data_IF_117031858713
#
_entry.id   IF_117031858713
#
_cell.length_a   1.000
_cell.length_b   1.000
_cell.length_c   1.000
_cell.angle_alpha   90.00
_cell.angle_beta   90.00
_cell.angle_gamma   90.00
#
_symmetry.space_group_name_H-M   'P 1'
#
loop_
_entity.id
_entity.type
_entity.pdbx_description
1 polymer ?
#
# COMPACT_ATOMS: atom_id res chain seq x y z
N UNK A 1 4.22 21.55 -29.15
CA UNK A 1 4.04 20.15 -28.69
C UNK A 1 4.13 20.27 -26.85
N UNK A 2 2.73 19.86 -26.84
CA UNK A 2 2.69 19.40 -25.75
C UNK A 2 3.48 18.11 -24.78
N UNK A 3 4.06 18.44 -23.70
CA UNK A 3 5.07 17.61 -23.06
C UNK A 3 3.51 17.43 -21.79
N UNK A 4 2.89 16.25 -22.28
CA UNK A 4 2.43 15.17 -21.42
C UNK A 4 3.84 14.44 -20.65
N UNK A 5 3.51 14.54 -18.83
CA UNK A 5 4.46 14.11 -18.43
C UNK A 5 3.97 12.48 -18.22
N UNK A 6 5.18 11.69 -19.20
CA UNK A 6 4.66 10.14 -19.35
C UNK A 6 4.57 9.80 -17.53
N UNK A 7 3.38 9.44 -17.57
CA UNK A 7 3.20 9.39 -15.27
C UNK A 7 3.40 7.85 -15.09
N UNK A 8 3.80 7.25 -16.41
CA UNK A 8 4.46 5.14 -15.99
C UNK A 8 5.42 5.42 -17.26
N UNK A 9 6.57 5.66 -16.83
CA UNK A 9 7.55 4.63 -17.57
C UNK A 9 7.81 3.36 -16.41
N UNK A 10 7.81 2.02 -17.42
CA UNK A 10 7.80 0.75 -16.92
C UNK A 10 9.77 0.86 -16.79
N UNK A 11 10.04 0.87 -15.50
CA UNK A 11 11.04 0.87 -15.24
C UNK A 11 12.32 -0.26 -15.29
N UNK A 12 13.08 -0.19 -16.86
CA UNK A 12 13.38 -1.37 -17.07
C UNK A 12 15.48 -1.16 -16.67
N UNK A 13 15.11 -0.14 -16.10
CA UNK A 13 16.57 0.29 -14.78
C UNK A 13 16.15 -0.06 -13.34
N UNK A 14 17.72 -0.23 -12.87
CA UNK A 14 17.57 -0.47 -11.21
C UNK A 14 19.21 0.05 -10.69
N UNK A 15 19.34 1.62 -9.81
CA UNK A 15 20.45 2.05 -9.49
C UNK A 15 20.72 0.84 -8.21
N UNK A 16 22.11 0.52 -7.94
CA UNK A 16 22.70 0.02 -6.77
C UNK A 16 23.58 1.24 -6.15
N UNK A 17 23.80 0.71 -4.62
CA UNK A 17 25.22 1.01 -3.81
C UNK A 17 26.19 -0.23 -3.56
N UNK A 18 27.17 0.41 -3.70
CA UNK A 18 27.92 -0.55 -3.13
C UNK A 18 28.56 -0.35 -1.28
N UNK A 19 27.76 -1.37 -0.37
CA UNK A 19 27.96 -1.54 0.83
C UNK A 19 29.69 -2.14 1.10
N UNK A 20 30.71 -1.25 1.86
CA UNK A 20 31.45 -2.24 2.51
C UNK A 20 30.80 -2.80 3.65
N UNK A 21 31.08 -4.42 3.42
CA UNK A 21 30.91 -5.52 4.73
C UNK A 21 32.36 -6.33 4.72
N UNK A 22 32.94 -6.54 6.08
CA UNK A 22 34.03 -7.21 6.49
C UNK A 22 34.18 -8.26 5.48
N UNK A 23 33.40 -8.89 4.42
CA UNK A 23 34.26 -10.31 3.67
C UNK A 23 33.38 -10.29 2.62
N UNK A 24 32.43 -9.16 1.88
CA UNK A 24 32.15 -9.39 0.37
C UNK A 24 31.55 -7.48 0.53
N UNK A 25 31.28 -7.66 -1.05
CA UNK A 25 30.61 -6.38 -1.34
C UNK A 25 29.35 -6.63 -1.69
N UNK A 26 28.87 -5.96 -0.46
CA UNK A 26 27.22 -6.15 -0.89
C UNK A 26 26.74 -4.85 -1.28
N UNK A 27 25.56 -5.17 -2.50
CA UNK A 27 24.90 -4.20 -3.00
C UNK A 27 23.65 -4.26 -2.75
N UNK A 28 23.09 -3.16 -2.46
CA UNK A 28 21.90 -2.03 -1.31
C UNK A 28 21.60 -1.57 -2.97
N UNK A 29 19.88 -2.20 -2.91
CA UNK A 29 19.10 -1.40 -4.34
C UNK A 29 18.64 0.22 -3.52
N UNK A 30 18.83 0.87 -4.11
CA UNK A 30 17.86 2.32 -3.98
C UNK A 30 16.58 2.35 -3.58
N UNK A 31 15.83 3.03 -2.98
CA UNK A 31 14.20 2.97 -3.06
C UNK A 31 13.73 3.05 -4.34
N UNK A 32 12.23 2.78 -4.57
CA UNK A 32 11.54 3.24 -5.92
C UNK A 32 11.86 4.55 -6.03
N UNK A 33 11.66 5.52 -5.19
CA UNK A 33 11.75 7.04 -5.46
C UNK A 33 13.19 7.44 -5.51
N UNK A 34 13.68 6.96 -4.70
CA UNK A 34 15.45 7.23 -4.82
C UNK A 34 16.27 7.23 -6.60
N UNK A 35 15.59 5.67 -6.41
CA UNK A 35 16.10 5.19 -8.46
C UNK A 35 15.30 6.22 -9.15
N UNK A 36 14.22 6.90 -9.07
CA UNK A 36 13.99 7.51 -9.96
C UNK A 36 14.25 9.38 -9.74
N UNK A 37 15.02 9.61 -8.66
CA UNK A 37 15.50 10.95 -8.31
C UNK A 37 16.78 10.94 -8.92
N UNK A 38 17.37 9.71 -8.77
CA UNK A 38 18.61 9.45 -9.75
C UNK A 38 18.60 9.33 -11.17
N UNK A 39 17.86 8.38 -10.77
CA UNK A 39 17.32 8.36 -12.79
C UNK A 39 17.33 9.87 -13.66
N UNK A 40 16.39 10.65 -13.25
CA UNK A 40 16.30 11.77 -13.24
C UNK A 40 16.94 12.55 -13.60
N UNK A 41 17.51 13.06 -12.77
CA UNK A 41 18.89 13.63 -12.77
C UNK A 41 20.22 13.03 -13.64
N UNK A 42 20.81 12.08 -14.02
CA UNK A 42 21.44 11.59 -14.97
C UNK A 42 20.56 11.63 -16.12
N UNK A 43 19.49 11.16 -16.67
CA UNK A 43 18.92 11.91 -17.70
C UNK A 43 19.10 13.26 -18.51
N UNK A 44 19.24 14.02 -16.86
CA UNK A 44 19.24 15.94 -16.91
C UNK A 44 20.79 16.11 -17.56
N UNK A 45 21.96 15.00 -17.25
CA UNK A 45 22.95 15.31 -17.22
C UNK A 45 23.46 16.28 -16.00
N UNK A 46 22.83 15.69 -14.96
CA UNK A 46 23.44 16.63 -13.81
C UNK A 46 24.30 15.78 -13.34
N UNK A 47 25.79 17.09 -12.89
CA UNK A 47 26.58 16.36 -11.87
C UNK A 47 26.07 15.67 -10.59
N UNK A 48 25.75 16.35 -9.74
CA UNK A 48 25.46 15.53 -8.61
C UNK A 48 23.80 15.71 -8.35
N UNK A 49 23.35 15.18 -7.24
CA UNK A 49 21.94 14.74 -6.46
C UNK A 49 21.74 14.43 -5.13
N UNK A 50 21.08 14.77 -4.17
CA UNK A 50 20.85 14.90 -3.07
C UNK A 50 19.83 13.81 -2.71
N UNK A 51 20.16 13.02 -1.62
CA UNK A 51 19.18 12.02 -1.38
C UNK A 51 18.27 11.84 -0.10
N UNK A 52 17.90 11.30 0.57
CA UNK A 52 17.85 10.92 2.03
C UNK A 52 18.75 10.61 2.78
N UNK A 53 18.87 11.02 4.11
CA UNK A 53 19.73 10.54 4.92
C UNK A 53 21.27 11.30 4.74
N UNK A 54 21.31 12.46 4.07
CA UNK A 54 22.33 13.80 3.52
C UNK A 54 23.29 12.86 2.72
N UNK A 55 22.79 11.72 1.84
CA UNK A 55 23.39 11.29 0.46
C UNK A 55 23.91 12.42 -0.19
N UNK A 56 25.03 12.63 -1.04
CA UNK A 56 25.16 12.92 -2.18
C UNK A 56 25.45 12.00 -3.61
N UNK A 57 24.82 11.92 -4.41
CA UNK A 57 25.40 11.07 -5.28
C UNK A 57 25.96 12.12 -6.63
N UNK A 58 27.15 11.43 -6.46
CA UNK A 58 27.81 12.07 -7.67
C UNK A 58 27.94 11.42 -9.42
N UNK A 59 27.35 11.72 -9.93
CA UNK A 59 26.84 10.89 -11.00
C UNK A 59 27.96 10.67 -12.12
N UNK A 60 28.86 11.91 -12.22
CA UNK A 60 30.27 11.72 -13.21
C UNK A 60 31.27 11.10 -12.64
N UNK A 61 31.35 10.63 -11.31
CA UNK A 61 32.73 9.37 -10.53
C UNK A 61 31.84 8.55 -10.34
N UNK A 62 29.93 8.16 -10.55
CA UNK A 62 29.02 7.34 -10.27
C UNK A 62 29.79 6.33 -8.47
N UNK A 63 29.25 7.59 -7.78
CA UNK A 63 29.66 7.21 -6.20
C UNK A 63 28.72 8.66 -5.55
N UNK A 64 28.40 7.67 -3.98
CA UNK A 64 27.81 8.22 -3.08
C UNK A 64 28.80 8.42 -1.98
N UNK A 65 28.31 9.57 -1.61
CA UNK A 65 28.71 10.22 -0.01
C UNK A 65 28.36 10.79 0.85
N UNK A 66 28.54 10.86 2.10
CA UNK A 66 27.84 11.40 3.40
C UNK A 66 27.93 13.29 3.10
N UNK A 67 27.12 14.21 3.15
CA UNK A 67 27.13 15.50 3.43
C UNK A 67 28.21 15.76 4.49
N UNK A 68 29.96 16.46 4.15
CA UNK A 68 30.27 16.80 5.05
C UNK A 68 31.60 15.05 5.13
N UNK A 69 31.33 13.71 4.61
CA UNK A 69 32.30 13.03 5.02
C UNK A 69 32.81 12.76 3.37
N UNK A 70 32.71 13.23 2.45
CA UNK A 70 33.34 13.21 0.96
C UNK A 70 34.78 11.57 1.23
N UNK A 71 34.92 11.64 1.74
CA UNK A 71 36.41 10.73 1.68
C UNK A 71 35.48 9.19 1.39
N UNK A 72 34.58 8.93 2.72
CA UNK A 72 34.08 7.94 2.62
C UNK A 72 33.12 7.68 1.38
N UNK A 73 33.23 7.11 0.11
CA UNK A 73 32.34 6.81 -0.83
C UNK A 73 31.95 5.14 -0.72
N UNK A 74 30.96 5.52 -1.49
CA UNK A 74 30.80 4.02 -2.12
C UNK A 74 30.42 3.97 -3.48
N UNK A 75 30.40 3.26 -3.94
CA UNK A 75 30.53 3.18 -5.81
C UNK A 75 28.54 2.63 -6.10
N UNK A 76 28.42 3.44 -6.84
CA UNK A 76 26.77 3.40 -7.57
C UNK A 76 27.25 2.88 -9.25
N UNK A 77 26.29 2.05 -9.18
CA UNK A 77 26.01 1.71 -10.55
C UNK A 77 24.41 1.65 -10.78
N UNK A 78 24.71 1.35 -12.28
CA UNK A 78 22.94 1.58 -13.15
C UNK A 78 23.04 0.18 -13.82
N UNK A 79 22.05 -0.74 -13.45
CA UNK A 79 21.88 -2.24 -14.31
C UNK A 79 20.26 -1.99 -15.21
N UNK A 80 20.65 -2.30 -16.26
CA UNK A 80 19.61 -2.13 -17.34
C UNK A 80 18.46 -3.58 -17.03
N UNK A 81 17.73 -3.57 -16.58
CA UNK A 81 16.57 -4.98 -16.40
C UNK A 81 16.15 -5.90 -17.65
N UNK A 82 16.54 -6.54 -17.88
CA UNK A 82 15.82 -7.33 -18.67
C UNK A 82 14.49 -8.00 -18.44
N UNK A 83 13.27 -8.05 -19.61
CA UNK A 83 12.08 -7.85 -19.62
C UNK A 83 11.71 -9.39 -19.08
N UNK A 84 11.87 -10.27 -19.20
CA UNK A 84 11.69 -11.33 -18.31
C UNK A 84 12.05 -12.12 -17.05
N UNK A 85 11.27 -11.27 -15.96
CA UNK A 85 11.87 -11.17 -14.55
C UNK A 85 10.81 -11.61 -13.72
N UNK A 86 9.75 -12.68 -13.94
CA UNK A 86 8.72 -13.30 -13.73
C UNK A 86 8.59 -13.78 -11.95
N UNK A 87 9.67 -13.99 -11.44
CA UNK A 87 9.73 -14.62 -10.63
C UNK A 87 10.74 -14.05 -9.53
N UNK A 88 11.95 -13.56 -10.05
CA UNK A 88 13.30 -12.77 -9.21
C UNK A 88 12.68 -11.80 -8.30
N UNK A 89 11.40 -11.07 -8.86
CA UNK A 89 11.41 -9.20 -7.96
C UNK A 89 10.09 -9.98 -6.98
N UNK A 90 9.57 -10.62 -7.17
CA UNK A 90 8.21 -10.71 -5.51
C UNK A 90 8.51 -9.95 -4.73
N UNK A 91 7.87 -9.12 -3.87
CA UNK A 91 8.06 -8.34 -3.24
C UNK A 91 7.61 -9.30 -1.81
N UNK A 92 8.69 -9.78 -1.35
CA UNK A 92 8.32 -11.52 -0.34
C UNK A 92 7.51 -10.02 0.99
N UNK A 93 8.30 -9.11 1.33
CA UNK A 93 8.21 -7.85 2.59
C UNK A 93 6.77 -7.85 2.43
N UNK A 94 5.87 -7.32 1.73
CA UNK A 94 4.71 -6.98 0.87
C UNK A 94 4.12 -7.98 1.49
N UNK A 95 3.84 -8.88 0.73
CA UNK A 95 2.65 -10.41 0.99
C UNK A 95 2.69 -10.97 2.27
N UNK A 96 3.94 -10.66 3.08
CA UNK A 96 4.33 -11.88 4.02
C UNK A 96 4.22 -10.71 5.24
N UNK A 97 4.17 -9.87 5.02
CA UNK A 97 3.82 -8.58 6.34
C UNK A 97 2.62 -9.18 7.23
N UNK A 98 2.80 -9.20 8.47
CA UNK A 98 1.68 -9.73 9.40
C UNK A 98 0.39 -8.75 8.97
N UNK A 99 -0.60 -9.34 9.11
CA UNK A 99 -1.69 -8.91 9.17
C UNK A 99 -2.55 -9.00 10.79
N UNK A 100 -3.19 -7.52 11.26
CA UNK A 100 -3.56 -7.72 12.40
C UNK A 100 -5.26 -8.28 12.26
N UNK A 101 -5.01 -9.54 12.17
CA UNK A 101 -6.05 -10.68 12.28
C UNK A 101 -7.33 -10.24 13.97
N UNK A 102 -8.21 -9.36 13.94
CA UNK A 102 -8.70 -8.93 15.33
C UNK A 102 -9.95 -9.65 15.08
N UNK A 103 -10.24 -10.73 16.05
CA UNK A 103 -11.50 -11.46 16.54
C UNK A 103 -12.57 -10.71 16.75
N UNK A 104 -13.83 -10.64 16.11
CA UNK A 104 -14.53 -9.56 16.68
C UNK A 104 -15.56 -10.33 17.59
N UNK A 105 -15.76 -10.32 18.79
CA UNK A 105 -16.55 -10.90 19.80
C UNK A 105 -18.00 -10.34 19.48
N UNK A 106 -18.92 -11.42 19.22
CA UNK A 106 -20.26 -10.94 18.82
C UNK A 106 -20.79 -9.73 19.14
N UNK A 107 -21.15 -8.93 18.20
CA UNK A 107 -22.05 -7.82 17.99
C UNK A 107 -22.63 -7.11 19.23
N UNK A 108 -22.36 -6.00 19.13
CA UNK A 108 -23.08 -4.57 19.29
C UNK A 108 -23.63 -3.83 18.30
N UNK A 109 -24.63 -4.34 17.41
CA UNK A 109 -24.92 -3.58 16.36
C UNK A 109 -26.32 -2.46 16.92
N UNK A 110 -25.24 -1.51 17.14
CA UNK A 110 -25.78 -0.22 17.28
C UNK A 110 -25.53 0.18 15.77
N UNK A 111 -27.53 0.17 15.20
CA UNK A 111 -27.63 0.61 14.16
C UNK A 111 -27.12 2.73 15.09
N UNK A 112 -26.36 3.07 14.03
CA UNK A 112 -25.77 4.54 14.05
C UNK A 112 -26.43 5.46 13.11
N UNK A 113 -27.76 5.82 14.10
CA UNK A 113 -28.65 7.28 13.58
C UNK A 113 -27.48 8.54 13.64
N UNK A 114 -28.18 8.96 12.07
CA UNK A 114 -27.05 9.73 11.57
C UNK A 114 -27.11 11.15 12.43
N UNK A 115 -27.43 11.47 14.07
CA UNK A 115 -27.85 12.38 14.48
C UNK A 115 -26.58 12.93 15.70
N UNK A 116 -25.66 12.10 15.97
CA UNK A 116 -24.86 11.66 17.37
C UNK A 116 -23.58 12.19 16.67
N UNK A 117 -23.17 13.14 17.92
CA UNK A 117 -21.66 13.42 17.85
C UNK A 117 -20.32 12.95 17.36
N UNK A 118 -19.58 14.01 16.18
CA UNK A 118 -18.61 13.29 15.19
C UNK A 118 -17.47 12.54 15.88
N UNK A 119 -17.77 12.55 17.12
CA UNK A 119 -16.20 11.91 18.16
C UNK A 119 -16.63 10.72 18.35
N UNK A 120 -17.97 10.36 18.52
CA UNK A 120 -18.37 9.20 19.33
C UNK A 120 -18.44 8.56 17.52
N UNK A 121 -19.12 8.64 16.48
CA UNK A 121 -18.96 8.03 15.20
C UNK A 121 -17.01 7.83 14.69
N UNK A 122 -16.16 8.73 15.24
CA UNK A 122 -15.29 8.37 14.65
C UNK A 122 -14.81 7.97 15.40
N UNK A 123 -14.24 7.29 16.49
CA UNK A 123 -14.40 6.38 17.75
C UNK A 123 -14.57 4.86 17.67
N UNK A 124 -15.96 4.78 17.12
CA UNK A 124 -16.92 4.03 16.50
C UNK A 124 -16.50 2.82 15.25
N UNK A 125 -16.09 3.85 14.14
CA UNK A 125 -15.46 3.78 12.87
C UNK A 125 -14.06 3.26 13.10
N UNK A 126 -13.24 3.91 14.13
CA UNK A 126 -11.70 3.19 14.63
C UNK A 126 -11.69 2.34 14.93
N UNK A 127 -12.75 2.12 15.89
CA UNK A 127 -12.64 0.51 16.45
C UNK A 127 -13.29 -0.87 15.76
N UNK A 128 -13.46 -0.28 14.59
CA UNK A 128 -14.30 -1.29 13.78
C UNK A 128 -13.40 -1.50 12.45
N UNK A 129 -12.23 -1.09 12.54
CA UNK A 129 -11.21 -0.85 11.10
C UNK A 129 -11.44 -0.06 10.05
N UNK A 130 -12.64 0.89 9.73
CA UNK A 130 -12.90 1.53 8.93
C UNK A 130 -12.35 2.95 9.26
N UNK A 131 -11.13 3.12 8.94
CA UNK A 131 -10.25 4.19 9.27
C UNK A 131 -10.65 5.37 7.83
N UNK A 132 -10.46 4.98 6.71
CA UNK A 132 -10.90 6.06 5.48
C UNK A 132 -12.09 6.39 5.69
N UNK A 133 -13.37 5.57 6.63
CA UNK A 133 -14.71 6.32 6.47
C UNK A 133 -14.46 7.13 7.94
N UNK A 134 -14.12 7.20 8.95
CA UNK A 134 -13.84 7.88 10.01
C UNK A 134 -12.90 8.83 9.50
N UNK A 135 -11.79 9.03 8.54
CA UNK A 135 -11.74 10.06 8.21
C UNK A 135 -12.65 11.41 7.31
N UNK A 136 -13.31 10.67 6.76
CA UNK A 136 -14.44 11.25 5.93
C UNK A 136 -15.48 12.08 6.65
N UNK A 137 -15.98 11.05 7.85
CA UNK A 137 -16.81 11.58 8.88
C UNK A 137 -16.67 13.11 9.88
N UNK A 138 -15.17 12.93 9.83
CA UNK A 138 -14.44 13.93 10.75
C UNK A 138 -13.61 15.19 10.14
N UNK A 139 -13.38 14.83 8.49
CA UNK A 139 -12.80 16.38 7.95
C UNK A 139 -14.06 16.59 6.30
N UNK A 140 -14.33 15.42 5.69
CA UNK A 140 -15.17 15.79 4.86
C UNK A 140 -16.43 16.35 4.90
N UNK A 141 -17.03 15.34 5.42
CA UNK A 141 -18.81 15.06 5.40
C UNK A 141 -19.40 16.44 5.60
N UNK A 142 -18.89 17.17 6.62
CA UNK A 142 -19.81 18.99 6.47
C UNK A 142 -19.17 19.96 6.04
N UNK A 143 -18.15 19.66 5.12
CA UNK A 143 -17.52 20.59 4.93
C UNK A 143 -17.97 20.65 2.60
N UNK A 144 -17.51 21.63 2.01
CA UNK A 144 -17.45 21.64 0.12
C UNK A 144 -16.40 21.35 -0.22
N UNK A 145 -15.08 20.52 0.18
CA UNK A 145 -14.32 19.96 -0.24
C UNK A 145 -14.24 19.61 -1.12
N UNK A 146 -13.81 19.69 -2.19
CA UNK A 146 -13.49 18.84 -3.40
C UNK A 146 -12.67 17.50 -3.51
N UNK A 147 -12.34 17.05 -4.81
CA UNK A 147 -11.28 15.79 -4.54
C UNK A 147 -10.33 16.92 -4.67
N UNK A 148 -9.56 17.80 -5.29
CA UNK A 148 -8.60 18.39 -5.32
C UNK A 148 -8.20 19.01 -3.94
N UNK A 149 -8.83 19.62 -2.98
CA UNK A 149 -8.80 19.80 -1.56
C UNK A 149 -8.01 18.67 -1.09
N UNK A 150 -8.95 17.26 -0.82
CA UNK A 150 -8.02 16.46 -0.51
C UNK A 150 -7.22 15.75 -0.95
N UNK A 151 -6.56 15.91 -2.39
CA UNK A 151 -5.51 15.67 -2.94
C UNK A 151 -4.43 16.77 -2.09
N UNK A 152 -4.65 17.54 -2.21
CA UNK A 152 -3.48 19.01 -1.40
C UNK A 152 -3.40 18.33 -0.21
N UNK A 153 -4.54 18.04 0.60
CA UNK A 153 -4.21 17.34 1.96
C UNK A 153 -3.42 16.24 1.73
N UNK A 154 -4.05 15.34 0.87
CA UNK A 154 -2.79 13.91 0.95
C UNK A 154 -1.40 14.48 0.78
N UNK A 155 -1.04 15.46 -0.15
CA UNK A 155 -0.19 15.51 -0.52
C UNK A 155 1.29 16.17 0.51
N UNK A 156 0.34 17.53 1.18
CA UNK A 156 0.84 17.95 2.10
C UNK A 156 0.83 17.04 3.66
N UNK A 157 0.38 15.84 3.65
CA UNK A 157 0.31 14.73 4.64
C UNK A 157 1.52 14.03 4.66
N UNK A 158 1.96 13.87 3.35
CA UNK A 158 2.87 12.84 2.84
C UNK A 158 4.16 13.58 3.06
N UNK A 159 4.22 15.21 3.02
CA UNK A 159 5.30 15.83 3.17
C UNK A 159 5.79 15.69 4.48
N UNK A 160 4.65 16.46 5.56
CA UNK A 160 4.61 16.32 7.05
C UNK A 160 5.52 14.95 7.63
N UNK A 161 5.05 13.75 6.83
CA UNK A 161 5.50 12.32 7.42
C UNK A 161 7.11 12.19 6.90
N UNK A 162 7.01 12.48 5.84
CA UNK A 162 8.73 12.73 5.23
C UNK A 162 9.42 13.37 6.57
N UNK A 163 9.44 14.66 6.42
CA UNK A 163 9.78 15.25 7.19
C UNK A 163 10.42 14.89 8.96
N UNK A 164 9.36 14.10 9.26
CA UNK A 164 9.17 13.06 10.58
C UNK A 164 9.80 12.11 10.83
N UNK A 165 10.38 11.31 9.39
CA UNK A 165 10.82 10.31 9.14
C UNK A 165 12.63 10.27 8.27
N UNK A 166 12.96 11.84 8.39
CA UNK A 166 14.00 12.07 7.34
C UNK A 166 13.75 10.92 6.15
N UNK A 167 12.78 11.13 5.57
CA UNK A 167 12.65 10.82 4.36
C UNK A 167 11.96 12.28 3.19
N UNK A 168 12.41 13.42 3.17
CA UNK A 168 12.44 14.70 2.55
C UNK A 168 12.13 14.53 1.18
N UNK A 169 13.54 14.50 0.43
CA UNK A 169 13.66 14.43 -0.78
C UNK A 169 12.40 12.93 -1.42
N UNK A 170 12.10 11.45 -1.03
CA UNK A 170 11.19 10.37 -1.55
C UNK A 170 9.79 11.50 -1.25
N UNK A 171 9.23 12.47 -0.02
CA UNK A 171 7.94 12.86 0.14
C UNK A 171 7.53 13.94 -0.58
N UNK A 172 8.64 14.89 -1.11
CA UNK A 172 8.75 15.92 -2.01
C UNK A 172 7.96 15.01 -3.64
N UNK A 173 9.10 14.42 -3.78
CA UNK A 173 8.53 13.59 -5.12
C UNK A 173 7.81 12.34 -5.51
N UNK A 174 6.96 12.27 -3.90
CA UNK A 174 5.88 11.40 -3.75
C UNK A 174 4.81 12.78 -3.98
N UNK A 175 4.71 13.78 -3.25
CA UNK A 175 4.00 15.09 -3.34
C UNK A 175 3.37 15.69 -4.53
N UNK A 176 4.43 15.51 -5.40
CA UNK A 176 4.27 16.58 -6.92
C UNK A 176 3.90 15.16 -7.42
N UNK A 177 4.28 14.01 -7.76
CA UNK A 177 3.64 13.00 -8.58
C UNK A 177 2.24 13.57 -7.85
N UNK A 178 1.52 13.51 -7.09
CA UNK A 178 0.19 13.57 -6.42
C UNK A 178 -0.87 14.62 -6.70
N UNK A 179 0.02 16.02 -6.49
CA UNK A 179 -0.17 17.00 -7.04
C UNK A 179 -0.55 17.77 -8.89
N UNK A 180 0.53 16.48 -9.35
CA UNK A 180 0.03 16.81 -10.89
C UNK A 180 -0.99 16.11 -11.76
N UNK A 181 -2.14 15.35 -10.66
CA UNK A 181 -3.31 14.91 -10.87
C UNK A 181 -4.26 15.95 -10.16
N UNK A 182 -4.27 16.61 -9.51
CA UNK A 182 -4.91 17.37 -8.54
C UNK A 182 -5.75 18.20 -10.12
N UNK A 183 -5.91 18.68 -10.44
CA UNK A 183 -6.72 19.31 -11.67
C UNK A 183 -8.14 18.72 -11.96
N UNK A 184 -7.69 16.90 -11.97
CA UNK A 184 -8.63 16.47 -12.47
C UNK A 184 -9.98 16.00 -11.31
N UNK A 185 -9.48 16.22 -10.33
CA UNK A 185 -10.73 16.34 -9.07
C UNK A 185 -11.30 17.98 -8.32
N UNK A 186 -10.69 18.76 -9.23
CA UNK A 186 -11.43 20.26 -8.94
C UNK A 186 -12.76 20.79 -9.42
N UNK A 187 -13.62 19.89 -9.57
CA UNK A 187 -14.92 19.80 -9.58
C UNK A 187 -15.95 19.00 -8.98
N UNK A 188 -14.94 17.91 -8.45
CA UNK A 188 -16.04 16.16 -8.17
C UNK A 188 -15.71 16.82 -6.65
N UNK A 189 -16.76 17.00 -6.07
CA UNK A 189 -17.51 16.95 -4.24
C UNK A 189 -16.65 15.55 -3.66
N UNK A 190 -16.75 15.42 -2.63
CA UNK A 190 -15.72 14.67 -2.02
C UNK A 190 -16.68 14.22 -1.09
N UNK A 191 -17.66 12.83 -1.72
CA UNK A 191 -18.14 12.09 -0.39
C UNK A 191 -17.64 10.63 -0.19
N UNK A 192 -18.46 9.78 0.69
CA UNK A 192 -18.37 8.29 0.70
C UNK A 192 -18.34 8.05 -0.51
N UNK A 193 -19.26 8.00 -1.73
CA UNK A 193 -19.60 7.13 -3.13
C UNK A 193 -18.72 7.91 -4.06
N UNK A 194 -17.98 9.10 -3.80
CA UNK A 194 -17.77 9.40 -5.00
C UNK A 194 -16.46 8.91 -5.89
N UNK A 195 -17.11 8.38 -7.21
CA UNK A 195 -15.69 8.25 -8.28
C UNK A 195 -15.23 9.45 -8.28
N UNK A 196 -12.94 8.73 -8.55
CA UNK A 196 -12.34 9.25 -8.91
C UNK A 196 -12.05 9.37 -10.25
N UNK A 197 -11.99 10.00 -11.13
CA UNK A 197 -11.30 10.03 -12.15
C UNK A 197 -9.87 9.05 -12.71
N UNK A 198 -9.82 7.85 -13.38
CA UNK A 198 -8.96 6.94 -13.50
C UNK A 198 -7.26 7.71 -13.45
N UNK A 199 -6.78 8.90 -13.81
CA UNK A 199 -5.72 9.32 -14.02
C UNK A 199 -5.08 9.41 -12.10
N UNK A 200 -6.01 9.71 -11.06
CA UNK A 200 -5.83 10.17 -10.13
C UNK A 200 -5.57 8.74 -9.35
N UNK A 201 -6.79 7.53 -9.49
CA UNK A 201 -6.99 6.12 -9.29
C UNK A 201 -5.21 5.62 -9.58
N UNK A 202 -4.76 5.65 -10.64
CA UNK A 202 -3.75 5.31 -11.19
C UNK A 202 -2.11 5.62 -10.95
N UNK A 203 -2.71 7.08 -10.19
CA UNK A 203 -1.52 7.55 -8.98
C UNK A 203 -1.18 6.94 -7.64
N UNK A 204 -2.97 6.86 -7.23
CA UNK A 204 -2.67 6.48 -5.70
C UNK A 204 -2.01 4.82 -5.39
N UNK A 205 -2.69 3.97 -6.76
CA UNK A 205 -2.20 2.41 -6.75
C UNK A 205 -0.85 2.52 -6.99
N UNK A 206 -0.50 3.02 -7.97
CA UNK A 206 1.04 3.27 -8.36
C UNK A 206 2.01 3.57 -7.20
N UNK A 207 1.43 4.54 -6.94
CA UNK A 207 2.55 5.47 -5.10
C UNK A 207 1.99 4.16 -4.31
N UNK A 208 1.31 3.52 -3.55
CA UNK A 208 0.80 2.57 -2.84
C UNK A 208 1.77 1.26 -2.99
N UNK A 209 1.61 1.14 -3.97
CA UNK A 209 2.76 -0.15 -4.83
C UNK A 209 4.10 -0.20 -4.72
N UNK A 210 4.74 1.20 -4.47
CA UNK A 210 6.08 1.10 -4.83
C UNK A 210 6.64 0.91 -3.44
N UNK A 211 7.89 1.10 -3.34
CA UNK A 211 8.89 0.91 -2.11
C UNK A 211 9.24 1.64 -1.68
N UNK A 212 8.32 2.01 -0.64
CA UNK A 212 8.75 3.70 -0.42
C UNK A 212 8.07 3.59 1.00
N UNK A 213 8.62 4.86 1.75
CA UNK A 213 8.55 5.25 2.85
C UNK A 213 6.61 5.28 3.57
N UNK A 214 6.09 6.05 2.80
CA UNK A 214 4.77 5.69 2.42
C UNK A 214 3.52 4.81 3.00
N UNK A 215 3.84 3.82 1.92
CA UNK A 215 3.34 2.65 2.18
C UNK A 215 3.74 1.67 3.58
N UNK A 216 4.70 1.99 3.99
CA UNK A 216 5.46 1.21 5.07
C UNK A 216 4.27 1.95 6.21
N UNK A 217 4.36 3.18 6.30
CA UNK A 217 4.12 4.10 7.00
C UNK A 217 2.11 3.65 7.34
N UNK A 218 1.96 3.74 6.40
CA UNK A 218 -0.12 3.30 6.02
C UNK A 218 -0.52 1.84 6.77
N UNK A 219 0.66 1.22 6.34
CA UNK A 219 0.11 0.05 6.63
C UNK A 219 0.83 -0.66 8.17
N UNK A 220 1.82 0.31 8.63
CA UNK A 220 2.33 0.25 10.15
C UNK A 220 0.85 0.89 10.96
N UNK A 221 0.74 1.98 10.72
CA UNK A 221 -0.77 2.70 11.43
C UNK A 221 -1.53 1.66 11.44
N UNK A 222 -1.77 1.93 10.03
CA UNK A 222 -3.26 0.84 10.04
C UNK A 222 -3.37 -0.48 10.31
N UNK A 223 -2.76 -0.91 10.40
CA UNK A 223 -2.58 -2.74 11.72
C UNK A 223 -3.14 -2.10 13.23
N UNK A 224 -2.68 -0.86 13.52
CA UNK A 224 -3.17 -0.73 15.22
C UNK A 224 -3.66 0.14 15.21
N UNK A 225 -4.83 0.50 14.97
CA UNK A 225 -5.70 2.21 15.13
C UNK A 225 -5.55 2.52 16.22
N UNK A 226 -5.26 2.00 17.10
CA UNK A 226 -5.75 2.55 18.98
C UNK A 226 -4.20 3.29 18.72
N UNK A 227 -3.42 3.63 17.83
CA UNK A 227 -1.99 4.16 18.11
C UNK A 227 -2.50 5.49 17.51
N UNK A 228 -3.32 5.27 16.79
CA UNK A 228 -3.94 6.66 15.62
C UNK A 228 -4.09 7.81 15.59
N UNK A 229 -3.30 8.52 16.51
CA UNK A 229 -4.23 10.13 17.12
C UNK A 229 -4.75 10.78 15.62
N UNK A 230 -5.28 12.11 16.00
CA UNK A 230 -6.18 13.15 15.25
C UNK A 230 -4.99 13.48 14.11
N UNK A 231 -4.01 13.84 14.75
CA UNK A 231 -2.97 14.82 13.57
C UNK A 231 -2.48 13.47 12.70
N UNK A 232 -2.08 12.46 13.11
CA UNK A 232 -1.50 11.05 12.12
C UNK A 232 -2.62 10.81 11.18
N UNK A 233 -4.28 10.88 11.68
CA UNK A 233 -5.42 10.57 10.79
C UNK A 233 -5.07 11.64 9.94
N UNK A 234 -5.04 12.79 10.23
CA UNK A 234 -4.99 13.98 8.94
C UNK A 234 -3.71 14.04 7.89
N UNK A 235 -2.62 13.37 8.51
CA UNK A 235 -1.52 13.11 7.74
C UNK A 235 -2.12 12.21 6.67
N UNK A 236 -2.43 10.96 7.10
CA UNK A 236 -2.66 9.44 6.52
C UNK A 236 -4.24 9.66 5.98
N UNK A 237 -5.05 9.78 6.06
CA UNK A 237 -6.12 9.92 6.16
C UNK A 237 -6.99 10.09 4.59
N UNK A 238 -6.38 11.32 3.82
CA UNK A 238 -6.82 12.02 2.53
C UNK A 238 -6.48 10.83 1.91
N UNK A 239 -5.21 9.99 2.02
CA UNK A 239 -4.68 9.86 0.73
C UNK A 239 -5.59 8.04 1.16
N UNK A 240 -5.51 7.67 2.25
CA UNK A 240 -6.20 6.53 2.83
C UNK A 240 -7.69 6.64 2.19
N UNK A 241 -8.19 7.60 2.47
CA UNK A 241 -9.95 7.87 1.55
C UNK A 241 -9.68 7.96 0.25
N UNK A 242 -8.83 9.09 -0.91
CA UNK A 242 -8.50 8.58 -1.86
C UNK A 242 -8.72 7.16 -2.66
N UNK A 243 -7.75 6.52 -2.18
CA UNK A 243 -7.27 5.29 -2.58
C UNK A 243 -8.93 4.38 -2.02
N UNK A 244 -9.44 4.06 -1.48
CA UNK A 244 -10.95 3.56 -0.66
C UNK A 244 -11.70 3.61 -2.13
N UNK A 245 -12.11 4.84 -2.22
CA UNK A 245 -12.84 5.47 -3.46
C UNK A 245 -12.07 5.10 -4.50
N UNK A 246 -11.73 4.76 -4.87
CA UNK A 246 -10.95 4.72 -6.37
C UNK A 246 -10.63 2.83 -5.87
N UNK A 247 -10.72 2.20 -5.32
CA UNK A 247 -10.86 0.62 -5.65
C UNK A 247 -12.23 0.27 -5.54
N UNK A 248 -13.43 1.04 -4.82
CA UNK A 248 -14.51 1.32 -5.13
C UNK A 248 -15.15 1.02 -6.02
N UNK A 249 -14.48 1.50 -6.84
CA UNK A 249 -14.90 1.42 -8.49
C UNK A 249 -14.44 0.69 -9.24
N UNK A 250 -13.46 0.07 -8.91
CA UNK A 250 -12.81 -0.86 -9.93
C UNK A 250 -13.47 -2.32 -9.85
N UNK A 251 -14.18 -2.77 -10.92
CA UNK A 251 -15.05 -4.04 -11.26
C UNK A 251 -14.36 -4.58 -11.09
N UNK A 252 -15.39 -6.04 -10.19
CA UNK A 252 -14.65 -7.25 -9.99
C UNK A 252 -14.31 -8.28 -11.25
N UNK A 253 -13.38 -8.89 -11.27
CA UNK A 253 -13.32 -9.18 -12.87
C UNK A 253 -13.02 -10.43 -12.26
N UNK A 254 -13.51 -11.77 -12.38
CA UNK A 254 -13.38 -12.89 -12.06
C UNK A 254 -12.44 -13.56 -13.21
N UNK A 255 -10.71 -13.65 -12.75
CA UNK A 255 -9.83 -14.32 -13.48
C UNK A 255 -10.08 -15.29 -13.03
N UNK A 256 -11.12 -16.65 -13.29
CA UNK A 256 -11.03 -18.02 -13.67
C UNK A 256 -10.72 -18.86 -12.52
N UNK A 257 -10.62 -18.05 -11.42
CA UNK A 257 -11.04 -18.66 -9.51
C UNK A 257 -11.49 -17.52 -8.73
N UNK A 258 -11.96 -17.95 -7.99
CA UNK A 258 -12.75 -17.13 -6.89
C UNK A 258 -11.53 -16.96 -5.47
N UNK A 259 -10.64 -17.86 -5.88
CA UNK A 259 -9.47 -17.86 -4.46
C UNK A 259 -8.53 -17.15 -4.73
N UNK A 260 -8.62 -16.23 -3.73
CA UNK A 260 -7.25 -15.36 -3.20
C UNK A 260 -6.43 -15.96 -1.90
N UNK A 261 -4.73 -15.98 -2.27
CA UNK A 261 -3.46 -16.80 -1.78
C UNK A 261 -2.68 -15.29 -0.84
N UNK A 262 -2.76 -15.80 0.43
CA UNK A 262 -1.30 -14.62 0.79
C UNK A 262 -0.61 -15.60 1.95
N UNK A 263 0.58 -15.69 1.30
CA UNK A 263 1.45 -15.86 2.72
C UNK A 263 2.21 -14.97 3.68
N UNK A 264 2.07 -15.39 4.60
CA UNK A 264 2.42 -14.60 5.84
C UNK A 264 3.22 -15.05 7.22
N UNK A 265 3.80 -14.82 7.72
CA UNK A 265 4.07 -15.04 9.51
C UNK A 265 2.93 -14.97 10.18
N UNK A 266 2.81 -15.98 11.00
CA UNK A 266 1.90 -16.18 12.12
C UNK A 266 2.68 -16.63 13.27
N UNK A 267 2.43 -16.36 15.15
CA UNK A 267 2.69 -16.99 16.16
C UNK A 267 1.84 -17.75 16.35
N UNK A 268 2.04 -19.23 16.63
CA UNK A 268 1.15 -20.23 17.17
C UNK A 268 0.13 -19.70 18.18
N UNK A 269 0.45 -18.99 18.86
CA UNK A 269 -0.97 -18.16 19.73
C UNK A 269 -2.13 -17.69 18.62
N UNK A 270 -1.23 -17.17 17.84
CA UNK A 270 -2.49 -16.16 17.12
C UNK A 270 -3.45 -17.10 15.95
N UNK A 271 -2.60 -18.17 15.69
CA UNK A 271 -3.24 -19.45 14.99
C UNK A 271 -4.53 -19.97 16.09
N UNK A 272 -4.06 -20.57 17.44
CA UNK A 272 -4.80 -20.97 17.72
C UNK A 272 -6.13 -19.81 18.26
N UNK A 273 -5.93 -18.36 18.53
CA UNK A 273 -6.77 -17.68 18.75
C UNK A 273 -8.14 -18.02 17.68
N UNK A 274 -7.46 -17.79 16.24
CA UNK A 274 -8.46 -18.10 15.19
C UNK A 274 -9.29 -19.43 15.04
N UNK A 275 -8.86 -20.24 15.53
CA UNK A 275 -9.21 -21.72 15.20
C UNK A 275 -10.06 -21.72 16.09
N UNK A 276 -10.26 -20.88 17.51
CA UNK A 276 -10.78 -21.63 19.02
C UNK A 276 -11.98 -20.21 18.71
N UNK A 277 -11.60 -19.11 18.08
CA UNK A 277 -12.85 -18.33 18.04
C UNK A 277 -13.99 -18.60 16.73
N UNK A 278 -13.61 -19.30 16.11
CA UNK A 278 -14.15 -19.44 14.87
C UNK A 278 -15.34 -18.17 14.43
N UNK A 279 -14.67 -17.09 14.20
CA UNK A 279 -15.54 -15.94 14.01
C UNK A 279 -14.73 -15.18 12.81
N UNK A 280 -15.28 -14.15 12.81
CA UNK A 280 -14.57 -13.52 11.13
C UNK A 280 -13.14 -13.16 11.66
N UNK A 281 -12.30 -13.38 10.69
CA UNK A 281 -10.81 -13.04 10.58
C UNK A 281 -11.02 -11.56 9.77
N UNK A 282 -10.62 -10.44 10.35
CA UNK A 282 -10.75 -9.21 9.74
C UNK A 282 -9.42 -8.83 9.16
N UNK A 283 -9.40 -8.18 8.31
CA UNK A 283 -8.11 -7.08 7.80
C UNK A 283 -8.25 -5.33 7.77
N UNK A 284 -7.55 -4.95 8.81
CA UNK A 284 -7.85 -3.33 9.29
C UNK A 284 -7.04 -2.67 8.23
N UNK A 285 -6.11 -2.85 7.55
CA UNK A 285 -5.60 -2.38 6.57
C UNK A 285 -5.70 -2.82 5.00
N UNK A 286 -4.75 -2.04 4.13
CA UNK A 286 -5.06 -2.12 2.98
C UNK A 286 -4.15 -3.60 2.79
N UNK A 287 -3.79 -4.51 2.33
CA UNK A 287 -3.92 -6.02 2.43
C UNK A 287 -4.09 -6.37 0.96
N UNK A 288 -2.41 -6.60 0.84
CA UNK A 288 -1.76 -7.23 -0.49
C UNK A 288 -2.12 -9.10 -0.81
N UNK A 289 -2.44 -9.13 -1.72
CA UNK A 289 -2.64 -10.26 -1.78
C UNK A 289 -3.20 -11.43 -3.25
N UNK A 290 -2.53 -12.57 -3.58
CA UNK A 290 -2.34 -12.72 -5.09
C UNK A 290 -3.17 -13.76 -5.06
N UNK A 291 -3.41 -14.09 -6.99
CA UNK A 291 -4.31 -15.37 -7.66
C UNK A 291 -2.90 -16.50 -7.28
N UNK A 292 -2.07 -16.22 -7.28
CA UNK A 292 -0.70 -17.52 -7.56
C UNK A 292 -0.43 -17.76 -6.05
N UNK A 293 -1.67 -19.33 -5.98
CA UNK A 293 -0.87 -20.07 -4.68
C UNK A 293 0.56 -20.26 -4.42
N UNK A 294 1.71 -20.50 -5.87
CA UNK A 294 2.79 -20.47 -5.91
C UNK A 294 3.28 -20.04 -5.10
N UNK A 295 3.41 -18.32 -5.26
CA UNK A 295 3.93 -17.68 -4.85
C UNK A 295 4.03 -17.37 -3.65
N UNK A 296 2.13 -17.47 -3.35
CA UNK A 296 1.88 -17.46 -1.17
C UNK A 296 2.78 -18.47 -1.00
N UNK A 297 2.66 -19.48 -1.55
CA UNK A 297 3.62 -20.40 -0.43
C UNK A 297 4.53 -20.29 -0.13
N UNK A 298 5.56 -19.61 -1.36
CA UNK A 298 6.85 -19.07 -0.96
C UNK A 298 7.14 -18.09 0.31
N UNK A 299 5.72 -18.11 0.99
CA UNK A 299 5.92 -16.86 2.00
C UNK A 299 5.38 -17.48 3.22
N UNK A 300 6.35 -17.48 4.37
CA UNK A 300 6.21 -17.43 6.03
C UNK A 300 5.64 -18.95 6.19
N UNK A 301 5.36 -18.93 7.76
CA UNK A 301 4.87 -20.37 8.07
C UNK A 301 3.25 -20.60 8.40
N UNK A 302 2.57 -19.62 7.50
CA UNK A 302 1.10 -19.67 7.28
C UNK A 302 0.98 -19.16 6.05
N UNK A 303 0.28 -20.17 5.16
CA UNK A 303 -0.73 -19.79 3.84
C UNK A 303 -2.54 -19.61 4.40
N UNK A 304 -3.13 -18.10 4.04
CA UNK A 304 -4.33 -17.95 4.17
C UNK A 304 -5.01 -18.24 2.78
N UNK A 305 -5.72 -19.38 2.54
CA UNK A 305 -6.86 -19.42 0.93
C UNK A 305 -7.99 -18.13 1.27
N UNK A 306 -8.43 -17.77 0.52
CA UNK A 306 -9.87 -16.66 0.61
C UNK A 306 -10.87 -17.54 -0.15
N UNK A 307 -11.34 -17.69 -0.05
CA UNK A 307 -12.95 -17.66 -1.31
C UNK A 307 -13.81 -16.93 -1.05
N UNK A 308 -14.01 -16.46 -2.36
CA UNK A 308 -14.61 -15.07 -2.91
C UNK A 308 -16.21 -15.68 -2.77
N UNK A 309 -17.12 -14.81 -2.04
CA UNK A 309 -18.68 -15.48 -2.77
C UNK A 309 -19.08 -14.40 -4.24
N UNK A 310 -19.14 -14.95 -4.83
CA UNK A 310 -19.69 -14.67 -6.51
C UNK A 310 -21.35 -15.17 -6.47
N UNK A 311 -22.17 -14.19 -6.39
CA UNK A 311 -23.40 -15.03 -6.89
C UNK A 311 -23.56 -14.83 -8.30
N UNK A 312 -24.07 -15.72 -8.81
CA UNK A 312 -24.60 -16.43 -10.20
C UNK A 312 -24.87 -15.33 -11.22
N UNK A 313 -25.67 -14.04 -10.45
CA UNK A 313 -26.46 -12.94 -11.13
C UNK A 313 -25.18 -12.59 -11.87
N UNK A 314 -24.17 -12.13 -11.34
CA UNK A 314 -23.12 -11.19 -12.05
C UNK A 314 -23.56 -10.17 -11.41
N UNK A 315 -24.69 -9.64 -10.40
CA UNK A 315 -25.30 -8.64 -9.73
C UNK A 315 -24.85 -8.81 -8.62
N UNK A 316 -23.48 -7.63 -7.95
CA UNK A 316 -22.52 -7.32 -6.93
C UNK A 316 -23.28 -6.87 -5.75
N UNK A 317 -24.00 -7.47 -4.49
CA UNK A 317 -23.77 -6.61 -3.64
C UNK A 317 -22.36 -5.74 -2.75
N UNK A 318 -22.27 -5.11 -2.70
CA UNK A 318 -21.09 -4.39 -2.61
C UNK A 318 -20.83 -4.53 -1.33
N UNK A 319 -21.20 -5.26 -0.36
CA UNK A 319 -20.82 -5.94 0.52
C UNK A 319 -20.38 -7.09 0.50
N UNK A 320 -20.26 -7.82 -0.57
CA UNK A 320 -19.44 -8.69 -1.03
C UNK A 320 -17.62 -8.73 -1.33
N UNK A 321 -17.58 -7.82 -2.33
CA UNK A 321 -16.37 -7.79 -2.54
C UNK A 321 -16.01 -6.38 -1.57
N UNK A 322 -14.45 -7.03 -1.24
CA UNK A 322 -13.90 -6.19 -0.67
C UNK A 322 -12.44 -6.15 -1.19
N UNK A 323 -12.26 -6.58 -2.61
CA UNK A 323 -10.77 -6.63 -3.27
C UNK A 323 -10.86 -5.94 -4.50
N UNK A 324 -9.90 -5.64 -5.36
CA UNK A 324 -9.99 -5.15 -6.56
C UNK A 324 -8.47 -5.64 -7.08
N UNK A 325 -8.10 -5.94 -8.46
CA UNK A 325 -7.08 -6.58 -8.89
C UNK A 325 -6.91 -5.16 -9.22
N UNK A 326 -5.61 -4.69 -8.95
CA UNK A 326 -4.50 -3.30 -9.26
C UNK A 326 -3.58 -3.70 -9.95
N UNK A 327 -3.42 -4.94 -10.97
CA UNK A 327 -2.02 -5.09 -11.34
C UNK A 327 -1.38 -3.99 -12.73
N UNK A 328 -2.34 -3.93 -13.06
CA UNK A 328 -2.58 -2.96 -14.49
C UNK A 328 -1.90 -1.78 -14.39
N UNK A 329 -2.13 -0.79 -12.65
CA UNK A 329 -1.95 0.19 -12.22
C UNK A 329 -0.61 0.28 -11.44
N UNK A 330 -0.13 -0.99 -10.72
CA UNK A 330 0.49 -1.60 -9.58
C UNK A 330 2.15 -1.09 -10.63
N UNK A 331 3.21 -0.63 -9.46
CA UNK A 331 4.18 -0.38 -10.00
C UNK A 331 5.25 -2.18 -10.25
N UNK A 332 4.52 -2.76 -10.03
CA UNK A 332 4.85 -4.26 -10.07
C UNK A 332 3.88 -5.50 -10.44
N UNK A 333 3.15 -4.99 -12.45
CA UNK A 333 2.10 -5.86 -12.73
C UNK A 333 2.34 -6.98 -12.46
N UNK A 334 3.54 -7.77 -12.55
CA UNK A 334 3.75 -9.24 -12.87
C UNK A 334 3.74 -9.78 -11.81
N UNK A 335 3.05 -8.76 -10.11
CA UNK A 335 2.83 -9.88 -9.17
C UNK A 335 0.95 -9.95 -9.34
N UNK A 336 0.41 -10.03 -9.94
CA UNK A 336 -0.73 -9.94 -10.25
C UNK A 336 -1.70 -9.86 -8.65
N UNK A 337 -1.11 -8.80 -8.31
CA UNK A 337 -1.46 -8.14 -6.85
C UNK A 337 -3.13 -7.49 -7.15
N UNK A 338 -4.13 -8.43 -6.01
CA UNK A 338 -5.34 -7.87 -5.57
C UNK A 338 -5.37 -6.99 -4.11
N UNK A 339 -5.87 -5.74 -4.22
CA UNK A 339 -5.88 -5.54 -2.79
C UNK A 339 -7.14 -5.47 -1.97
N UNK A 340 -7.16 -5.84 -1.01
CA UNK A 340 -8.29 -6.31 0.18
C UNK A 340 -8.34 -4.91 0.61
N UNK A 341 -9.38 -3.97 0.86
CA UNK A 341 -9.59 -2.62 1.28
C UNK A 341 -10.26 -2.89 2.71
N UNK A 342 -9.86 -1.70 3.33
CA UNK A 342 -10.37 -1.82 4.82
C UNK A 342 -11.68 -1.57 5.32
N UNK A 343 -12.62 -1.84 6.41
CA UNK A 343 -12.63 -3.29 6.97
C UNK A 343 -12.72 -4.21 6.28
N UNK A 344 -12.50 -5.31 6.10
CA UNK A 344 -12.58 -6.12 5.25
C UNK A 344 -12.97 -7.41 6.56
N UNK A 345 -13.41 -8.36 6.57
CA UNK A 345 -14.14 -9.92 7.21
C UNK A 345 -13.98 -10.99 6.62
N UNK A 346 -14.15 -11.80 7.22
CA UNK A 346 -13.90 -13.28 6.31
C UNK A 346 -13.76 -14.50 7.65
N UNK A 347 -15.39 -15.09 7.20
CA UNK A 347 -15.01 -16.46 7.70
C UNK A 347 -14.51 -17.22 8.14
N UNK A 348 -13.97 -17.48 8.67
CA UNK A 348 -13.40 -18.78 8.87
C UNK A 348 -13.79 -19.91 8.69
N UNK A 349 -13.46 -20.82 7.90
CA UNK A 349 -13.78 -22.22 7.24
C UNK A 349 -13.12 -23.31 7.80
N UNK A 350 -12.07 -23.56 8.09
CA UNK A 350 -11.58 -24.61 8.59
C UNK A 350 -9.83 -24.20 8.66
N UNK A 351 -9.06 -24.95 9.32
CA UNK A 351 -7.52 -25.07 9.40
C UNK A 351 -6.84 -26.59 8.89
N UNK A 352 -5.86 -26.72 8.49
CA UNK A 352 -4.85 -27.67 8.14
C UNK A 352 -3.73 -27.30 8.55
N UNK A 353 -2.74 -28.76 9.00
CA UNK A 353 -1.35 -28.58 8.66
C UNK A 353 -0.60 -29.71 8.34
N UNK A 354 -0.05 -29.07 6.91
CA UNK A 354 0.77 -29.56 5.52
C UNK A 354 1.83 -30.44 6.51
N UNK A 355 1.96 -31.17 6.66
CA UNK A 355 3.05 -32.48 7.09
C UNK A 355 4.12 -32.57 6.98
N UNK A 356 4.26 -31.94 5.64
CA UNK A 356 5.71 -32.05 4.90
C UNK A 356 6.51 -31.05 4.90
N UNK A 357 5.66 -29.86 4.65
CA UNK A 357 6.16 -28.32 4.58
C UNK A 357 5.81 -27.23 6.54
N UNK A 358 5.22 -28.07 7.34
CA UNK A 358 4.98 -28.09 8.76
C UNK A 358 4.10 -26.50 8.37
N UNK A 359 3.68 -26.20 7.34
CA UNK A 359 2.96 -24.67 6.82
C UNK A 359 1.75 -25.48 7.22
N UNK A 360 1.29 -23.94 8.21
CA UNK A 360 -0.39 -23.66 8.18
C UNK A 360 -0.93 -23.25 7.60
N UNK A 361 -1.99 -23.75 6.96
CA UNK A 361 -2.96 -23.47 6.20
C UNK A 361 -4.34 -23.35 6.69
N UNK A 362 -5.28 -21.83 6.45
CA UNK A 362 -6.12 -21.28 6.92
C UNK A 362 -7.47 -20.97 6.18
N UNK A 363 -8.21 -21.66 5.79
CA UNK A 363 -9.52 -21.42 5.26
C UNK A 363 -10.50 -20.30 5.63
N UNK A 364 -10.34 -19.39 4.92
CA UNK A 364 -11.64 -18.26 4.65
C UNK A 364 -12.24 -18.10 3.71
N UNK A 365 -13.49 -17.40 3.55
CA UNK A 365 -14.48 -17.09 3.05
C UNK A 365 -15.62 -16.04 3.22
N UNK A 366 -15.18 -14.97 1.58
CA UNK A 366 -16.53 -13.61 2.80
C UNK A 366 -17.84 -13.59 2.99
#
# INVERSE_FOLDING_TARGET
>A
MSHSPTLFRQRNFQWYCSLPTDDNEQQQMYSDIENDIIEEAYNKKQIEVEIDGDYIIDLERLVQYRKGECHKQFTIKRIQLEKDRSIDHLRIERFGSPVNLILSSSSSSSSISEGKNSDILFHALMKIGDFPRAYFCKEISKTDKTIADVIKAAAEGIVKQGVILGRMHEAESLSQQLLAVEHFGANIIADIDTMLPMEIGNILVNMYTRETFWYRLINRLMRDLNVINIEEMRSIGPFCYLLRCYLNQIPFQPKSSHLLYRGLNMEDEQIQEIIKSNEFVKCLSFTSISTSRKLAELIGNTLLIIELDVDESGIVSEMVYCSSSISDMSAFPDEDEFLIRPPAAFHFIKYECDALSQKHIIYLKT
#
